data_IF_158786804776
#
_entry.id   IF_158786804776
#
_cell.length_a   1.000
_cell.length_b   1.000
_cell.length_c   1.000
_cell.angle_alpha   90.00
_cell.angle_beta   90.00
_cell.angle_gamma   90.00
#
_symmetry.space_group_name_H-M   'P 1'
#
loop_
_entity.id
_entity.type
_entity.pdbx_description
1 polymer ?
#
# COMPACT_ATOMS: atom_id res chain seq x y z
N UNK A 1 -9.50 -7.52 27.16
CA UNK A 1 -9.90 -6.05 26.06
C UNK A 1 -8.69 -5.67 26.09
N UNK A 2 -7.64 -5.31 25.14
CA UNK A 2 -6.88 -4.83 25.15
C UNK A 2 -6.35 -3.45 24.18
N UNK A 3 -6.91 -2.64 24.67
CA UNK A 3 -6.64 -1.37 24.12
C UNK A 3 -5.07 -0.82 24.36
N UNK A 4 -4.48 -0.74 23.28
CA UNK A 4 -3.07 -0.31 23.23
C UNK A 4 -2.94 1.18 23.13
N UNK A 5 -1.43 2.10 24.03
CA UNK A 5 -2.00 3.59 24.10
C UNK A 5 -1.12 3.91 22.76
N UNK A 6 -0.90 4.90 22.47
CA UNK A 6 -0.54 5.83 21.14
C UNK A 6 1.15 6.19 21.45
N UNK A 7 1.50 5.59 22.88
CA UNK A 7 3.23 6.32 22.80
C UNK A 7 4.41 5.31 22.77
N UNK A 8 3.14 3.52 22.21
CA UNK A 8 4.50 3.24 22.68
C UNK A 8 4.65 1.34 21.15
N UNK A 9 5.30 1.91 19.88
CA UNK A 9 5.71 1.39 18.35
C UNK A 9 6.03 -0.12 19.40
N UNK A 10 5.03 -1.23 19.62
CA UNK A 10 6.20 -2.28 20.36
C UNK A 10 6.49 -3.44 19.37
N UNK A 11 5.96 -3.17 17.89
CA UNK A 11 6.30 -3.87 16.74
C UNK A 11 6.45 -2.90 15.59
N UNK A 12 7.13 -3.09 14.52
CA UNK A 12 7.17 -2.17 13.25
C UNK A 12 6.61 -3.57 12.50
N UNK A 13 5.16 -4.88 12.93
CA UNK A 13 4.68 -5.09 11.54
C UNK A 13 3.15 -5.99 12.78
N UNK A 14 2.46 -4.44 13.16
CA UNK A 14 0.71 -4.57 13.31
C UNK A 14 0.54 -4.10 12.17
N UNK A 15 -0.34 -4.97 11.60
CA UNK A 15 -1.37 -5.02 10.18
C UNK A 15 -1.22 -6.38 9.39
N UNK A 16 -2.28 -7.14 9.22
CA UNK A 16 -2.44 -8.48 8.37
C UNK A 16 -1.70 -7.89 7.00
N UNK A 17 -1.21 -8.23 6.27
CA UNK A 17 -0.52 -7.55 4.96
C UNK A 17 -1.50 -6.58 3.87
N UNK A 18 -2.68 -7.31 3.57
CA UNK A 18 -3.56 -7.15 2.80
C UNK A 18 -3.99 -5.78 3.18
N UNK A 19 -4.09 -5.02 4.34
CA UNK A 19 -4.58 -3.88 4.79
C UNK A 19 -3.48 -2.63 5.43
N UNK A 20 -2.24 -2.68 4.85
CA UNK A 20 -1.33 -2.17 5.57
C UNK A 20 -0.97 -1.08 4.35
N UNK A 21 -1.08 0.15 4.82
CA UNK A 21 -0.99 1.50 4.46
C UNK A 21 0.57 1.85 3.76
N UNK A 22 0.44 2.58 3.14
CA UNK A 22 1.98 2.84 1.97
C UNK A 22 3.05 3.35 3.35
N UNK A 23 2.74 3.97 3.85
CA UNK A 23 3.44 4.93 4.99
C UNK A 23 3.76 3.59 5.33
N UNK A 24 3.67 2.78 5.95
CA UNK A 24 4.07 1.61 6.67
C UNK A 24 4.82 0.58 6.06
N UNK A 25 4.74 0.41 5.01
CA UNK A 25 5.24 -0.23 3.78
C UNK A 25 6.78 0.34 3.48
N UNK A 26 6.63 1.87 2.99
CA UNK A 26 7.95 2.64 3.30
C UNK A 26 8.79 3.10 4.47
N UNK A 27 8.31 2.84 5.73
CA UNK A 27 8.51 3.42 6.52
C UNK A 27 9.25 4.70 6.47
N UNK A 28 7.55 5.65 6.72
CA UNK A 28 7.29 6.91 7.25
C UNK A 28 6.76 6.87 8.81
N UNK A 29 6.87 7.66 9.04
CA UNK A 29 6.22 8.06 10.47
C UNK A 29 4.80 7.52 9.95
N UNK A 30 3.59 6.52 11.11
CA UNK A 30 2.28 6.27 10.79
C UNK A 30 1.96 6.95 11.81
N UNK A 31 0.28 7.31 12.04
CA UNK A 31 -0.52 8.25 12.56
C UNK A 31 -1.84 7.16 12.84
N UNK A 32 -3.13 8.12 13.27
CA UNK A 32 -4.67 7.16 13.07
C UNK A 32 -5.10 7.25 11.65
N UNK A 33 -4.17 7.87 10.68
CA UNK A 33 -4.35 7.05 9.18
C UNK A 33 -4.05 6.50 8.71
N UNK A 34 -3.66 5.55 9.47
CA UNK A 34 -3.19 4.10 8.89
C UNK A 34 -4.63 3.32 9.05
N UNK A 35 -5.14 3.55 10.22
CA UNK A 35 -6.17 2.38 10.81
C UNK A 35 -7.23 3.14 9.52
N UNK A 36 -7.64 4.40 9.02
CA UNK A 36 -8.63 4.80 8.10
C UNK A 36 -7.93 4.55 6.54
N UNK A 37 -6.80 4.07 6.10
CA UNK A 37 -6.53 3.30 5.35
C UNK A 37 -6.86 1.96 5.38
N UNK A 38 -6.76 0.94 6.27
CA UNK A 38 -7.08 -0.79 6.87
C UNK A 38 -8.85 -0.54 6.36
N UNK A 39 -9.35 0.67 7.01
CA UNK A 39 -11.18 0.86 6.99
C UNK A 39 -11.46 0.55 5.68
N UNK A 40 -10.38 1.41 4.93
CA UNK A 40 -11.30 1.82 3.68
C UNK A 40 -11.09 0.37 2.40
N UNK A 41 -10.34 -0.41 2.73
CA UNK A 41 -9.74 -1.78 2.32
C UNK A 41 -10.65 -2.51 2.91
N UNK A 42 -11.23 -2.69 4.23
CA UNK A 42 -12.31 -4.29 4.34
C UNK A 42 -13.48 -2.84 4.16
N UNK A 43 -13.74 -1.68 3.95
CA UNK A 43 -15.51 -1.37 3.28
C UNK A 43 -15.29 -2.55 2.01
N UNK A 44 -13.94 -2.08 0.95
CA UNK A 44 -14.27 -2.42 -0.56
C UNK A 44 -14.32 -4.09 -0.57
N UNK A 45 -13.88 -4.64 0.27
CA UNK A 45 -13.46 -6.72 0.18
C UNK A 45 -15.58 -6.36 0.58
N UNK A 46 -15.42 -5.98 2.05
CA UNK A 46 -17.04 -6.14 2.29
C UNK A 46 -18.35 -6.09 0.91
N UNK A 47 -17.99 -4.85 0.17
CA UNK A 47 -18.61 -4.71 -0.92
C UNK A 47 -18.59 -5.52 -2.15
N UNK A 48 -16.88 -5.96 -2.49
CA UNK A 48 -17.11 -6.75 -3.77
C UNK A 48 -16.86 -8.20 -3.32
N UNK A 49 -16.55 -8.66 -2.24
CA UNK A 49 -15.99 -9.88 -1.87
C UNK A 49 -14.90 -10.15 -2.03
N UNK A 50 -13.75 -9.69 -2.82
CA UNK A 50 -12.73 -9.48 -3.45
C UNK A 50 -11.54 -8.71 -2.23
N UNK A 51 -10.41 -9.07 -2.23
CA UNK A 51 -8.90 -7.66 -1.58
C UNK A 51 -8.93 -7.26 -2.25
N UNK A 52 -8.83 -5.80 -1.96
CA UNK A 52 -8.19 -4.49 -2.68
C UNK A 52 -6.97 -4.72 -3.12
N UNK A 53 -6.07 -5.03 -2.08
CA UNK A 53 -4.55 -5.64 -2.52
C UNK A 53 -4.34 -6.43 -2.52
N UNK A 54 -4.21 -7.33 -3.12
CA UNK A 54 -3.53 -8.68 -3.33
C UNK A 54 -1.99 -8.85 -3.78
N UNK A 55 -0.93 -8.12 -3.02
CA UNK A 55 0.51 -8.56 -3.49
C UNK A 55 0.74 -9.64 -3.33
N UNK A 56 1.78 -9.97 -4.45
CA UNK A 56 2.19 -11.49 -5.30
C UNK A 56 3.83 -11.24 -5.06
N UNK A 57 4.04 -11.76 -5.05
CA UNK A 57 5.84 -11.85 -5.10
C UNK A 57 6.31 -12.94 -6.25
N UNK A 58 7.47 -12.20 -6.74
CA UNK A 58 7.90 -12.58 -8.36
C UNK A 58 9.57 -12.82 -7.81
N UNK A 59 10.18 -13.82 -8.58
CA UNK A 59 11.49 -13.50 -9.05
C UNK A 59 12.66 -12.47 -8.76
N UNK A 60 11.59 -11.43 -9.20
CA UNK A 60 11.74 -9.22 -9.51
C UNK A 60 11.90 -8.84 -8.52
N UNK A 61 10.66 -9.08 -7.88
CA UNK A 61 10.51 -8.12 -6.82
C UNK A 61 9.63 -8.93 -5.41
N UNK A 62 9.66 -8.30 -4.56
CA UNK A 62 9.00 -8.78 -3.07
C UNK A 62 7.46 -8.12 -3.11
N UNK A 63 7.04 -8.96 -2.05
CA UNK A 63 5.26 -8.62 -2.22
C UNK A 63 5.35 -7.13 -1.50
N UNK A 64 6.08 -6.51 -0.85
CA UNK A 64 5.77 -5.34 -0.22
C UNK A 64 5.74 -4.11 -1.52
N UNK A 65 7.17 -4.50 -2.54
CA UNK A 65 6.96 -3.60 -3.63
C UNK A 65 5.89 -4.27 -4.73
N UNK A 66 5.10 -4.80 -5.02
CA UNK A 66 4.28 -5.35 -5.97
C UNK A 66 2.94 -4.56 -4.38
N UNK A 67 3.07 -4.72 -3.54
CA UNK A 67 2.03 -3.89 -2.92
C UNK A 67 1.87 -2.80 -2.96
N UNK A 68 3.27 -1.71 -2.98
CA UNK A 68 3.26 -0.67 -3.28
C UNK A 68 2.95 -0.42 -4.58
N UNK A 69 3.53 -0.69 -5.73
CA UNK A 69 2.40 -0.95 -7.00
C UNK A 69 0.91 -0.74 -7.31
N UNK A 70 0.41 -1.78 -6.66
CA UNK A 70 -1.22 -1.90 -6.77
C UNK A 70 -1.62 0.06 -6.21
N UNK A 71 -0.77 0.27 -4.84
CA UNK A 71 -1.46 1.50 -4.80
C UNK A 71 -1.59 3.07 -5.75
N UNK A 72 0.18 2.73 -5.79
CA UNK A 72 0.15 3.51 -7.36
C UNK A 72 -0.56 3.02 -8.17
N UNK A 73 -1.06 2.22 -8.74
CA UNK A 73 -1.95 2.06 -9.77
C UNK A 73 -3.70 2.83 -9.05
N UNK A 74 -4.03 2.63 -8.40
CA UNK A 74 -5.46 3.21 -7.75
C UNK A 74 -5.40 4.44 -7.68
N UNK A 75 -4.42 5.45 -6.63
CA UNK A 75 -4.59 6.47 -6.56
C UNK A 75 -2.88 7.54 -7.38
N UNK A 76 -2.39 6.90 -7.90
CA UNK A 76 -1.55 7.64 -8.65
C UNK A 76 -0.14 7.81 -7.53
N UNK A 77 1.43 8.04 -8.38
CA UNK A 77 2.32 8.28 -7.37
C UNK A 77 1.86 9.09 -6.44
N UNK A 78 2.38 9.35 -5.27
CA UNK A 78 2.94 10.35 -4.44
C UNK A 78 3.91 11.30 -4.24
N UNK A 79 3.54 12.30 -4.01
CA UNK A 79 4.59 13.68 -4.31
C UNK A 79 6.05 12.93 -3.66
N UNK A 80 7.01 13.22 -4.29
CA UNK A 80 8.72 13.39 -4.20
C UNK A 80 9.00 13.21 -2.90
N UNK A 81 8.44 14.45 -2.25
CA UNK A 81 8.95 15.11 -1.24
C UNK A 81 8.19 14.01 -0.25
N UNK A 82 7.02 13.55 0.13
CA UNK A 82 7.51 12.98 0.97
C UNK A 82 7.43 11.39 1.06
N UNK A 83 7.69 10.58 0.15
CA UNK A 83 8.06 9.28 -0.39
C UNK A 83 9.80 9.59 0.44
N UNK A 84 10.52 10.82 -0.02
CA UNK A 84 11.93 11.27 0.13
C UNK A 84 12.44 11.15 1.99
N UNK A 85 11.25 11.43 2.29
CA UNK A 85 11.42 11.21 4.06
C UNK A 85 11.29 9.87 4.37
N UNK A 86 11.07 9.00 3.68
CA UNK A 86 10.58 7.46 4.00
C UNK A 86 12.04 6.63 4.47
N UNK A 87 12.07 5.95 5.79
CA UNK A 87 13.09 5.54 6.04
C UNK A 87 13.78 4.32 4.71
N UNK A 88 12.73 3.80 4.12
CA UNK A 88 13.09 2.97 2.99
C UNK A 88 12.90 3.24 1.56
N UNK A 89 12.78 4.38 1.71
CA UNK A 89 13.09 5.46 -0.16
C UNK A 89 13.70 4.45 -1.14
N UNK A 90 15.36 4.62 -0.77
CA UNK A 90 16.15 4.09 -1.44
C UNK A 90 15.77 2.52 -2.06
N UNK A 91 15.79 1.67 -1.07
CA UNK A 91 15.21 0.19 -1.29
C UNK A 91 14.16 0.63 -2.70
N UNK A 92 13.04 0.73 -2.58
CA UNK A 92 11.67 0.86 -3.64
C UNK A 92 11.54 2.24 -4.85
N UNK A 93 12.16 2.94 -4.45
CA UNK A 93 12.67 3.85 -5.40
C UNK A 93 13.97 4.54 -5.95
N UNK A 94 14.28 4.98 -6.91
CA UNK A 94 15.21 5.80 -7.66
C UNK A 94 15.19 7.26 -7.17
N UNK A 95 15.90 8.07 -7.54
CA UNK A 95 16.04 9.90 -6.66
C UNK A 95 15.21 10.21 -7.54
N UNK A 96 14.61 10.02 -8.97
CA UNK A 96 13.50 10.77 -9.38
C UNK A 96 12.26 10.21 -8.91
N UNK A 97 12.21 9.17 -8.04
CA UNK A 97 10.86 8.87 -7.79
C UNK A 97 10.08 7.68 -8.66
N UNK A 98 10.75 7.39 -9.04
CA UNK A 98 10.30 5.67 -10.42
C UNK A 98 10.59 4.67 -9.18
N UNK A 99 9.92 3.91 -9.43
CA UNK A 99 9.55 2.54 -8.40
C UNK A 99 10.90 1.49 -9.65
N UNK A 100 12.07 1.14 -8.48
CA UNK A 100 13.18 0.74 -9.67
C UNK A 100 12.67 -0.68 -10.19
N UNK A 101 12.43 -1.83 -9.41
CA UNK A 101 12.27 -3.19 -10.09
C UNK A 101 10.45 -3.34 -10.38
N UNK A 102 10.21 -2.37 -10.61
CA UNK A 102 8.18 -3.06 -11.50
C UNK A 102 8.25 -2.05 -12.92
N UNK A 103 8.06 -2.61 -13.63
CA UNK A 103 7.97 -2.10 -14.75
C UNK A 103 6.67 -1.67 -14.94
N UNK A 104 6.30 -0.67 -15.81
CA UNK A 104 5.12 0.48 -16.32
C UNK A 104 3.37 -0.98 -16.18
N UNK A 105 3.35 0.01 -15.27
CA UNK A 105 1.42 -0.58 -15.00
C UNK A 105 0.37 -0.54 -15.91
N UNK A 106 -0.20 -1.26 -16.22
CA UNK A 106 -1.98 -0.77 -16.59
C UNK A 106 -2.80 -0.20 -15.68
N UNK A 107 -2.63 0.71 -15.71
CA UNK A 107 -3.76 1.62 -14.73
C UNK A 107 -5.34 1.02 -14.84
N UNK A 108 -5.25 0.32 -13.74
CA UNK A 108 -6.46 -0.50 -13.18
C UNK A 108 -7.83 0.75 -13.02
N UNK A 109 -8.52 1.58 -13.16
CA UNK A 109 -9.14 2.14 -12.40
C UNK A 109 -10.37 1.39 -11.59
N UNK A 110 -10.83 2.37 -10.68
CA UNK A 110 -11.58 1.26 -9.19
C UNK A 110 -12.90 1.02 -10.25
N UNK A 111 -13.08 1.57 -11.12
CA UNK A 111 -14.37 1.74 -12.13
C UNK A 111 -14.40 0.60 -13.26
N UNK A 112 -13.26 -0.14 -13.95
CA UNK A 112 -13.02 -0.87 -14.26
C UNK A 112 -13.01 -2.13 -14.01
N UNK A 113 -12.20 -2.10 -12.68
CA UNK A 113 -12.33 -3.44 -11.72
C UNK A 113 -13.57 -4.01 -11.50
N UNK A 114 -14.80 -2.87 -11.27
CA UNK A 114 -16.63 -2.68 -11.32
C UNK A 114 -17.26 -3.27 -12.82
N UNK A 115 -16.53 -3.10 -13.75
CA UNK A 115 -16.59 -3.40 -14.98
C UNK A 115 -17.00 -4.55 -15.65
N UNK A 116 -15.44 -4.41 -15.31
CA UNK A 116 -14.68 -5.95 -16.14
C UNK A 116 -14.97 -7.54 -15.44
N UNK A 117 -15.39 -7.20 -14.06
CA UNK A 117 -15.61 -8.41 -13.47
C UNK A 117 -17.06 -8.72 -12.68
N UNK A 118 -17.76 -7.73 -13.03
CA UNK A 118 -19.51 -7.52 -12.83
C UNK A 118 -20.62 -6.94 -13.71
N UNK A 119 -20.16 -7.29 -14.94
CA UNK A 119 -20.92 -6.76 -16.35
C UNK A 119 -20.31 -7.83 -17.49
#
# INVERSE_FOLDING_TARGET
>A
GNGCWIDHHFTSTIQTRQYRSPEVILGNEYDETCDLWSYACMVFELITGDYLFNPKSSEKYSKEEDHIAYIHELIGPPDLKWLKKAKRFRRYYTTKGRMKRIPKHKLWKLVDVFKDKYC
#
